data_IF_461137180134
#
_entry.id   IF_461137180134
#
_cell.length_a   1.000
_cell.length_b   1.000
_cell.length_c   1.000
_cell.angle_alpha   90.00
_cell.angle_beta   90.00
_cell.angle_gamma   90.00
#
_symmetry.space_group_name_H-M   'P 1'
#
loop_
_entity.id
_entity.type
_entity.pdbx_description
1 polymer ?
#
# COMPACT_ATOMS: atom_id res chain seq x y z
N UNK A 1 24.64 -24.51 7.88
CA UNK A 1 23.85 -23.70 8.83
C UNK A 1 24.67 -22.77 9.49
N UNK A 2 24.66 -21.74 9.51
CA UNK A 2 24.71 -20.83 10.72
C UNK A 2 24.29 -20.91 12.26
N UNK A 3 24.76 -21.56 12.80
CA UNK A 3 24.14 -21.46 14.12
C UNK A 3 23.78 -19.84 14.70
N UNK A 4 24.21 -19.49 15.05
CA UNK A 4 24.38 -17.91 15.96
C UNK A 4 22.95 -17.01 15.09
N UNK A 5 22.97 -17.33 13.33
CA UNK A 5 21.61 -16.70 12.53
C UNK A 5 20.60 -17.76 13.19
N UNK A 6 20.23 -18.78 13.09
CA UNK A 6 19.49 -19.99 13.63
C UNK A 6 19.12 -19.27 15.05
N UNK A 7 19.72 -19.18 16.00
CA UNK A 7 19.76 -18.74 17.35
C UNK A 7 19.04 -17.72 17.53
N UNK A 8 19.53 -16.46 16.61
CA UNK A 8 19.05 -15.39 16.84
C UNK A 8 17.15 -15.36 16.06
N UNK A 9 17.08 -16.13 15.49
CA UNK A 9 16.00 -16.11 14.77
C UNK A 9 14.53 -17.04 15.33
N UNK A 10 15.26 -18.30 16.20
CA UNK A 10 14.78 -18.96 17.18
C UNK A 10 14.58 -18.10 18.34
N UNK A 11 14.92 -17.19 18.68
CA UNK A 11 14.61 -16.84 20.09
C UNK A 11 13.76 -15.18 20.02
N UNK A 12 14.33 -14.53 18.99
CA UNK A 12 13.84 -13.03 18.42
C UNK A 12 13.10 -13.35 17.38
N UNK A 13 12.96 -13.92 16.41
CA UNK A 13 12.17 -13.94 15.40
C UNK A 13 13.12 -13.19 14.33
N UNK A 14 12.98 -13.03 12.97
CA UNK A 14 13.45 -12.37 12.06
C UNK A 14 13.80 -11.10 12.69
N UNK A 15 12.40 -10.48 12.45
CA UNK A 15 12.37 -9.11 13.15
C UNK A 15 12.59 -8.18 11.85
N UNK A 16 12.10 -8.49 10.56
CA UNK A 16 12.23 -7.31 9.53
C UNK A 16 11.51 -5.90 9.90
N UNK A 17 12.36 -5.07 9.59
CA UNK A 17 11.84 -3.70 9.53
C UNK A 17 11.78 -2.74 8.40
N UNK A 18 10.84 -1.63 7.96
CA UNK A 18 10.58 -0.79 6.85
C UNK A 18 11.02 0.72 7.62
N UNK A 19 11.64 1.48 7.08
CA UNK A 19 11.62 2.57 7.45
C UNK A 19 10.11 4.03 7.37
N UNK A 20 9.38 2.80 6.00
CA UNK A 20 8.39 3.72 6.13
C UNK A 20 7.38 3.69 7.24
N UNK A 21 7.43 2.03 8.33
CA UNK A 21 6.77 2.22 9.47
C UNK A 21 6.73 3.45 10.39
N UNK A 22 7.99 3.74 10.36
CA UNK A 22 8.26 4.97 11.40
C UNK A 22 7.47 6.08 10.59
N UNK A 23 7.90 6.91 9.22
CA UNK A 23 7.08 7.83 8.26
C UNK A 23 5.47 7.54 8.51
N UNK A 24 4.93 6.40 8.47
CA UNK A 24 3.09 6.05 8.93
C UNK A 24 2.88 6.51 10.71
N UNK A 25 4.14 6.26 11.68
CA UNK A 25 3.62 6.45 13.04
C UNK A 25 3.97 7.85 13.19
N UNK A 26 4.62 8.79 12.20
CA UNK A 26 5.05 10.07 12.26
C UNK A 26 3.44 11.17 11.92
N UNK A 27 3.46 10.67 10.33
CA UNK A 27 1.35 10.94 9.89
C UNK A 27 0.58 10.94 10.45
N UNK A 28 0.32 9.72 11.33
CA UNK A 28 -0.48 9.25 11.96
C UNK A 28 -0.87 10.13 13.20
N UNK A 29 0.25 10.51 13.81
CA UNK A 29 0.28 11.78 15.30
C UNK A 29 0.22 12.32 14.64
N UNK A 30 0.45 13.11 13.42
CA UNK A 30 0.32 14.49 12.77
C UNK A 30 -1.12 14.65 12.48
N UNK A 31 -1.55 13.73 11.81
CA UNK A 31 -2.87 13.87 11.24
C UNK A 31 -4.20 13.87 12.72
N UNK A 32 -3.87 13.36 13.63
CA UNK A 32 -4.36 12.81 15.48
C UNK A 32 -4.66 14.51 15.49
N UNK A 33 -3.44 15.41 15.66
CA UNK A 33 -3.33 16.21 16.45
C UNK A 33 -4.10 17.39 15.00
N UNK A 34 -3.88 17.54 14.07
CA UNK A 34 -4.80 18.14 12.76
C UNK A 34 -6.66 18.29 13.40
N UNK A 35 -7.00 16.88 13.70
CA UNK A 35 -8.30 16.56 13.57
C UNK A 35 -8.44 17.31 14.91
N UNK A 36 -7.42 17.10 16.36
CA UNK A 36 -7.81 17.65 17.81
C UNK A 36 -7.83 19.22 17.08
N UNK A 37 -7.03 19.73 16.71
CA UNK A 37 -6.91 21.47 16.07
C UNK A 37 -8.52 21.83 15.68
N UNK A 38 -8.76 20.86 14.51
CA UNK A 38 -9.99 21.11 13.82
C UNK A 38 -11.42 21.06 14.59
N UNK A 39 -11.58 20.50 15.76
CA UNK A 39 -12.42 20.12 16.50
C UNK A 39 -12.32 21.54 17.62
N UNK A 40 -11.59 22.66 17.52
CA UNK A 40 -11.00 23.68 18.56
C UNK A 40 -11.39 24.79 17.74
N UNK A 41 -12.14 24.70 16.59
CA UNK A 41 -12.65 26.10 16.13
C UNK A 41 -13.89 26.26 16.36
N UNK A 42 -14.08 27.32 16.57
CA UNK A 42 -15.63 28.13 17.15
C UNK A 42 -16.71 27.66 16.33
N UNK A 43 -17.60 27.23 16.37
CA UNK A 43 -18.42 27.16 14.86
C UNK A 43 -19.39 27.86 15.82
N UNK A 44 -20.32 28.55 14.04
CA UNK A 44 -21.63 29.77 14.08
C UNK A 44 -22.83 28.82 15.05
N UNK A 45 -23.16 28.92 16.01
CA UNK A 45 -24.07 28.46 16.68
C UNK A 45 -24.49 29.68 17.44
N UNK A 46 -25.86 29.93 18.14
CA UNK A 46 -26.26 30.91 18.81
C UNK A 46 -25.95 30.95 20.34
N UNK A 47 -25.79 32.09 21.16
CA UNK A 47 -25.17 33.19 20.51
C UNK A 47 -24.05 33.80 19.55
N UNK A 48 -23.71 32.96 19.52
CA UNK A 48 -22.33 33.52 18.86
C UNK A 48 -22.56 33.30 17.11
N UNK A 49 -22.22 35.06 16.32
CA UNK A 49 -22.30 35.06 15.51
C UNK A 49 -21.16 34.95 14.43
N UNK A 50 -19.89 34.34 15.04
CA UNK A 50 -18.76 34.47 14.33
C UNK A 50 -17.97 33.19 14.67
N UNK A 51 -17.21 32.67 13.36
CA UNK A 51 -16.92 31.14 13.76
C UNK A 51 -17.03 30.18 12.05
N UNK A 52 -16.67 29.20 11.80
CA UNK A 52 -16.64 28.17 10.61
C UNK A 52 -18.39 27.55 11.13
N UNK A 53 -19.12 26.92 9.74
CA UNK A 53 -20.24 26.49 10.10
C UNK A 53 -19.94 25.04 10.27
N UNK A 54 -20.49 25.03 10.94
CA UNK A 54 -20.43 23.01 11.65
C UNK A 54 -20.00 21.91 10.20
N UNK A 55 -20.88 22.53 9.25
CA UNK A 55 -20.69 21.61 7.98
C UNK A 55 -19.31 21.71 7.47
N UNK A 56 -18.85 22.86 7.56
CA UNK A 56 -16.89 22.41 7.50
C UNK A 56 -16.39 21.64 8.18
N UNK A 57 -16.63 22.00 9.74
CA UNK A 57 -15.58 20.97 10.79
C UNK A 57 -16.00 19.42 10.21
N UNK A 58 -17.28 19.14 9.78
CA UNK A 58 -17.63 18.25 9.28
C UNK A 58 -16.63 17.25 8.28
N UNK A 59 -16.64 18.57 6.94
CA UNK A 59 -15.72 17.91 6.27
C UNK A 59 -14.43 17.85 6.60
N UNK A 60 -13.93 18.88 7.18
CA UNK A 60 -12.54 18.68 7.43
C UNK A 60 -12.08 17.44 8.51
N UNK A 61 -13.15 16.85 9.23
CA UNK A 61 -12.71 15.90 9.60
C UNK A 61 -13.32 14.88 9.16
N UNK A 62 -14.12 14.41 8.79
CA UNK A 62 -14.09 13.33 7.41
C UNK A 62 -13.16 13.69 6.80
N UNK A 63 -12.26 14.48 6.15
CA UNK A 63 -11.65 14.48 5.42
C UNK A 63 -9.86 13.76 6.26
N UNK A 64 -9.99 14.24 7.01
CA UNK A 64 -8.44 14.32 8.10
C UNK A 64 -8.93 12.50 8.52
N UNK A 65 -9.82 12.07 9.25
CA UNK A 65 -10.53 10.50 9.20
C UNK A 65 -9.63 9.60 8.16
N UNK A 66 -10.19 10.15 7.12
CA UNK A 66 -9.83 9.30 5.62
C UNK A 66 -8.62 9.24 5.31
N UNK A 67 -7.91 10.03 5.59
CA UNK A 67 -6.43 10.23 5.88
C UNK A 67 -5.79 9.12 6.62
N UNK A 68 -6.40 9.56 8.20
CA UNK A 68 -6.01 8.32 8.79
C UNK A 68 -5.81 7.24 8.69
N UNK A 69 -7.06 6.91 8.11
CA UNK A 69 -7.57 5.34 7.97
C UNK A 69 -6.75 5.03 6.72
N UNK A 70 -5.94 5.61 5.40
CA UNK A 70 -5.45 5.48 4.62
C UNK A 70 -3.94 5.29 4.88
N UNK A 71 -3.39 6.08 6.24
CA UNK A 71 -2.38 6.20 6.56
C UNK A 71 -1.99 4.28 7.33
N UNK A 72 -3.17 3.88 8.32
CA UNK A 72 -3.31 2.77 9.03
C UNK A 72 -3.24 1.60 8.10
N UNK A 73 -4.42 1.93 7.44
CA UNK A 73 -4.65 0.87 6.29
C UNK A 73 -2.49 0.33 5.86
N UNK A 74 -2.07 1.50 5.46
CA UNK A 74 -0.87 1.45 5.01
C UNK A 74 0.04 0.90 5.46
N UNK A 75 0.34 0.92 6.76
CA UNK A 75 0.89 -0.26 8.12
C UNK A 75 0.82 -1.61 7.56
N UNK A 76 -0.74 -1.69 7.66
CA UNK A 76 -0.93 -3.20 7.65
C UNK A 76 -0.17 -3.92 6.32
N UNK A 77 -0.64 -2.65 5.52
CA UNK A 77 -0.16 -3.47 3.75
C UNK A 77 1.60 -3.64 3.92
N UNK A 78 2.19 -2.47 4.54
CA UNK A 78 3.67 -3.03 4.77
C UNK A 78 4.26 -4.25 5.87
N UNK A 79 3.40 -4.18 6.93
CA UNK A 79 3.23 -5.04 7.78
C UNK A 79 3.20 -6.82 6.89
N UNK A 80 2.12 -7.04 6.00
CA UNK A 80 1.95 -7.98 5.57
C UNK A 80 3.08 -8.08 4.57
N UNK A 81 3.41 -7.55 3.90
CA UNK A 81 4.50 -7.54 2.95
C UNK A 81 5.77 -7.26 3.54
N UNK A 82 6.36 -7.33 4.58
CA UNK A 82 7.47 -7.39 5.13
C UNK A 82 7.20 -8.91 5.55
N UNK A 83 5.80 -9.49 6.18
CA UNK A 83 5.27 -11.07 6.71
C UNK A 83 5.88 -11.89 5.64
N UNK A 84 5.63 -11.48 3.70
CA UNK A 84 5.71 -12.29 2.89
C UNK A 84 6.42 -11.63 1.94
N UNK A 85 8.32 -10.84 2.73
CA UNK A 85 8.91 -10.61 1.87
C UNK A 85 10.16 -11.79 0.85
N UNK A 86 10.23 -12.84 1.68
CA UNK A 86 10.71 -14.08 1.19
C UNK A 86 10.11 -14.80 0.09
N UNK A 87 8.74 -15.02 0.34
CA UNK A 87 7.71 -15.37 -0.64
C UNK A 87 7.84 -15.00 -1.89
N UNK A 88 7.79 -13.18 -2.02
CA UNK A 88 8.16 -12.10 -2.93
C UNK A 88 9.60 -12.57 -3.47
N UNK A 89 10.85 -12.66 -2.83
CA UNK A 89 11.91 -12.67 -3.39
C UNK A 89 11.83 -14.15 -4.20
N UNK A 90 11.25 -14.95 -3.71
CA UNK A 90 11.41 -16.23 -4.32
C UNK A 90 10.72 -16.29 -5.33
N UNK A 91 9.49 -16.32 -5.55
CA UNK A 91 8.94 -16.03 -6.60
C UNK A 91 9.40 -15.14 -7.83
N UNK A 92 10.09 -13.83 -7.42
CA UNK A 92 10.32 -12.92 -7.97
C UNK A 92 11.50 -13.31 -8.96
N UNK A 93 12.99 -14.58 -8.33
CA UNK A 93 13.75 -15.18 -8.61
C UNK A 93 13.32 -16.35 -9.64
N UNK A 94 12.19 -17.01 -9.41
CA UNK A 94 11.69 -18.01 -10.02
C UNK A 94 11.01 -17.71 -11.71
N UNK A 95 10.01 -16.39 -11.69
CA UNK A 95 9.78 -16.16 -12.93
C UNK A 95 10.99 -15.45 -13.89
N UNK A 96 11.77 -14.64 -12.96
CA UNK A 96 13.14 -14.08 -13.45
C UNK A 96 13.80 -15.41 -14.94
N UNK A 97 13.92 -16.24 -13.78
CA UNK A 97 14.52 -17.75 -14.17
C UNK A 97 13.54 -18.23 -15.56
N UNK A 98 12.29 -17.86 -15.58
CA UNK A 98 11.46 -18.64 -15.98
C UNK A 98 11.51 -18.09 -18.02
N UNK A 99 11.28 -16.48 -17.68
CA UNK A 99 11.26 -15.70 -18.72
C UNK A 99 12.78 -14.88 -19.01
N UNK A 100 13.93 -15.68 -18.40
CA UNK A 100 14.74 -15.33 -18.72
C UNK A 100 15.87 -13.92 -18.54
N UNK A 101 15.21 -13.51 -17.82
CA UNK A 101 15.35 -11.38 -17.06
C UNK A 101 16.60 -11.59 -16.03
N UNK A 102 17.41 -10.29 -16.63
CA UNK A 102 18.58 -10.26 -15.57
C UNK A 102 18.78 -9.03 -14.71
N UNK A 103 17.49 -8.81 -14.35
CA UNK A 103 16.89 -7.75 -13.81
C UNK A 103 16.03 -8.23 -12.58
N UNK A 104 16.54 -6.71 -10.79
CA UNK A 104 15.51 -7.34 -10.11
C UNK A 104 14.38 -6.57 -9.76
N UNK A 105 13.84 -6.43 -11.35
CA UNK A 105 12.78 -5.13 -11.64
C UNK A 105 11.11 -5.82 -10.71
N UNK A 106 11.13 -7.33 -11.42
CA UNK A 106 9.94 -8.05 -10.44
C UNK A 106 9.91 -7.80 -8.97
N UNK A 107 10.88 -7.97 -8.04
CA UNK A 107 11.64 -7.82 -6.87
C UNK A 107 11.70 -6.16 -6.30
N UNK A 108 11.87 -5.39 -7.28
CA UNK A 108 11.72 -3.78 -6.36
C UNK A 108 10.43 -3.65 -6.71
N UNK A 109 9.77 -3.75 -7.62
CA UNK A 109 8.09 -3.46 -7.65
C UNK A 109 7.25 -4.03 -7.10
N UNK A 110 7.90 -5.07 -6.48
CA UNK A 110 6.81 -6.31 -5.48
C UNK A 110 7.23 -5.15 -4.42
N UNK A 111 7.98 -4.85 -3.83
CA UNK A 111 8.38 -4.35 -2.40
C UNK A 111 8.99 -2.38 -2.46
N UNK A 112 8.60 -2.08 -3.43
CA UNK A 112 8.36 -0.67 -3.08
C UNK A 112 8.13 0.12 -2.14
N UNK A 113 7.32 -0.31 -1.91
CA UNK A 113 6.11 0.47 -0.37
C UNK A 113 6.90 -0.21 0.84
N UNK A 114 7.46 -1.50 0.91
CA UNK A 114 8.27 -1.21 2.04
C UNK A 114 9.92 -0.64 2.28
N UNK A 115 10.16 -0.58 1.08
CA UNK A 115 11.54 0.15 0.82
C UNK A 115 11.18 1.52 0.54
N UNK A 116 10.18 2.32 0.31
CA UNK A 116 10.15 3.77 0.75
C UNK A 116 9.13 4.35 -0.81
N UNK A 117 8.91 3.66 -1.57
CA UNK A 117 8.03 4.14 -2.62
C UNK A 117 6.93 4.90 -2.69
N UNK A 118 6.11 4.86 -1.28
CA UNK A 118 5.08 5.89 -0.68
C UNK A 118 5.72 6.86 0.83
N UNK A 119 6.91 6.81 1.08
CA UNK A 119 7.30 8.06 2.23
C UNK A 119 6.85 9.13 1.64
N UNK A 120 7.36 9.81 0.28
CA UNK A 120 6.97 11.45 -0.33
C UNK A 120 6.14 11.52 0.12
N UNK A 121 4.58 10.32 -0.31
CA UNK A 121 3.30 10.44 -0.09
C UNK A 121 2.90 10.64 1.12
N UNK A 122 3.61 10.02 1.80
CA UNK A 122 2.98 10.07 3.37
C UNK A 122 3.47 11.22 4.40
N UNK A 123 4.84 11.64 3.58
CA UNK A 123 5.84 13.29 3.81
C UNK A 123 4.57 14.12 3.75
N UNK A 124 4.09 14.04 2.78
CA UNK A 124 2.76 15.19 2.35
C UNK A 124 1.99 15.33 2.79
N UNK A 125 1.32 14.08 3.11
CA UNK A 125 0.07 14.07 3.95
C UNK A 125 0.44 14.62 5.89
N UNK A 126 1.70 13.91 6.42
CA UNK A 126 2.23 14.87 7.53
C UNK A 126 2.26 16.47 7.23
N UNK A 127 2.70 17.03 6.00
CA UNK A 127 3.09 18.50 5.68
C UNK A 127 1.57 19.09 5.57
N UNK A 128 0.58 18.32 4.91
CA UNK A 128 -0.86 19.44 4.67
C UNK A 128 -1.37 18.92 6.31
N UNK A 129 -1.19 18.28 7.11
CA UNK A 129 -1.69 18.50 8.56
C UNK A 129 -0.83 19.04 9.41
N UNK A 130 0.10 19.55 9.19
CA UNK A 130 0.80 20.32 9.96
C UNK A 130 0.44 21.99 9.92
N UNK A 131 0.23 21.93 8.27
CA UNK A 131 -0.12 23.47 7.68
C UNK A 131 -2.17 23.49 7.96
N UNK A 132 -2.01 22.92 8.17
CA UNK A 132 -3.88 23.06 9.16
C UNK A 132 -3.52 23.31 10.31
N UNK A 133 -3.30 22.33 11.06
CA UNK A 133 -2.41 22.88 12.46
C UNK A 133 -2.10 24.18 12.56
N UNK A 134 -1.01 24.56 12.19
CA UNK A 134 -0.71 26.16 11.79
C UNK A 134 -1.89 26.93 11.56
N UNK A 135 -2.56 27.07 10.41
CA UNK A 135 -3.64 27.66 10.19
C UNK A 135 -4.28 27.85 10.64
N UNK A 136 -5.25 27.26 11.64
CA UNK A 136 -6.27 27.04 13.09
C UNK A 136 -5.11 27.88 13.96
N UNK A 137 -4.11 27.24 14.39
CA UNK A 137 -3.59 28.66 15.54
C UNK A 137 -3.57 29.99 15.04
N UNK A 138 -2.88 30.25 13.71
CA UNK A 138 -2.77 31.71 12.96
C UNK A 138 -4.57 32.21 13.70
N UNK A 139 -5.57 31.63 12.93
CA UNK A 139 -6.65 32.09 13.65
C UNK A 139 -7.33 32.44 14.62
N UNK A 140 -6.93 31.35 16.03
CA UNK A 140 -7.16 31.58 16.83
C UNK A 140 -6.44 32.67 17.83
N UNK A 141 -5.20 32.57 17.14
CA UNK A 141 -4.52 34.36 18.02
C UNK A 141 -4.97 35.38 16.61
N UNK A 142 -6.16 35.37 16.02
CA UNK A 142 -6.31 36.83 15.62
C UNK A 142 -5.47 36.84 14.23
N UNK A 143 -4.34 36.29 13.97
CA UNK A 143 -3.48 36.50 12.58
C UNK A 143 -4.18 36.81 11.23
N UNK A 144 -5.10 36.10 11.43
CA UNK A 144 -6.14 35.86 10.35
C UNK A 144 -7.63 35.70 10.23
N UNK A 145 -8.26 36.09 9.16
CA UNK A 145 -9.81 36.29 9.48
C UNK A 145 -10.02 34.61 9.05
N UNK A 146 -11.87 34.68 8.89
CA UNK A 146 -12.68 33.26 9.13
C UNK A 146 -12.35 32.97 7.49
N UNK A 147 -12.63 33.97 6.55
CA UNK A 147 -12.66 33.29 5.23
C UNK A 147 -11.14 33.05 4.46
N UNK A 148 -9.99 33.22 5.34
CA UNK A 148 -9.45 33.07 5.00
C UNK A 148 -8.71 31.84 5.35
N UNK A 149 -9.06 31.59 6.33
CA UNK A 149 -8.77 30.05 6.97
C UNK A 149 -9.83 29.27 6.44
N UNK A 150 -10.47 29.54 6.13
CA UNK A 150 -11.49 28.32 5.15
C UNK A 150 -11.11 27.97 4.23
N UNK A 151 -10.90 29.27 3.28
CA UNK A 151 -10.12 29.00 1.86
C UNK A 151 -9.13 28.31 1.92
N UNK A 152 -7.88 28.81 3.01
CA UNK A 152 -7.06 28.27 3.03
C UNK A 152 -6.55 26.51 3.45
N UNK A 153 -7.66 26.23 4.60
CA UNK A 153 -7.91 24.92 4.85
C UNK A 153 -8.73 23.88 3.57
N UNK A 154 -9.69 24.52 3.09
CA UNK A 154 -10.06 24.02 1.65
C UNK A 154 -9.18 23.77 0.76
N UNK A 155 -7.96 24.31 0.27
CA UNK A 155 -6.97 24.07 -0.49
C UNK A 155 -5.89 23.47 0.33
N UNK A 156 -6.31 22.56 1.37
CA UNK A 156 -5.46 21.85 2.10
C UNK A 156 -5.90 20.51 2.11
N UNK A 157 -7.22 20.25 2.31
CA UNK A 157 -7.86 19.12 2.23
C UNK A 157 -7.87 18.59 0.48
N UNK A 158 -7.91 19.05 -0.47
CA UNK A 158 -8.30 18.54 -1.66
C UNK A 158 -6.77 18.02 -2.15
N UNK A 159 -6.02 18.58 -1.45
CA UNK A 159 -4.22 18.08 -1.76
C UNK A 159 -4.09 16.86 -0.95
N UNK A 160 -5.08 16.13 -0.04
CA UNK A 160 -5.26 15.21 0.66
C UNK A 160 -5.51 13.84 -0.57
N UNK A 161 -6.64 14.08 -1.27
CA UNK A 161 -7.03 12.53 -1.87
C UNK A 161 -6.10 11.90 -3.29
N UNK A 162 -5.28 12.99 -3.94
CA UNK A 162 -4.21 12.54 -4.65
C UNK A 162 -3.00 11.91 -4.15
N UNK A 163 -2.90 11.80 -2.79
CA UNK A 163 -1.60 11.78 -2.23
C UNK A 163 -2.03 10.02 -1.62
N UNK A 164 -3.75 9.94 -1.08
CA UNK A 164 -4.26 8.71 -0.87
C UNK A 164 -4.02 7.55 -2.04
N UNK A 165 -4.65 8.65 -2.69
CA UNK A 165 -5.05 7.69 -4.42
C UNK A 165 -3.77 7.02 -4.63
N UNK A 166 -2.68 7.63 -4.27
CA UNK A 166 -0.58 7.69 -5.55
C UNK A 166 -0.55 6.42 -4.64
N UNK A 167 -0.88 6.24 -3.16
CA UNK A 167 -0.13 5.52 -1.91
C UNK A 167 -1.41 3.79 -2.50
N UNK A 168 -2.40 4.39 -2.53
CA UNK A 168 -3.03 3.13 -3.17
C UNK A 168 -2.92 2.84 -4.14
N UNK A 169 -2.55 2.91 -5.57
CA UNK A 169 -2.18 2.96 -6.76
C UNK A 169 -0.78 2.02 -6.61
N UNK A 170 -0.37 2.56 -5.38
CA UNK A 170 1.10 1.17 -5.85
C UNK A 170 1.24 0.07 -4.92
N UNK A 171 -0.19 0.28 -3.89
CA UNK A 171 -0.67 -1.48 -3.10
C UNK A 171 -1.43 -2.14 -4.05
N UNK A 172 -2.22 -1.40 -5.10
CA UNK A 172 -2.75 -2.05 -6.25
C UNK A 172 -1.93 -2.98 -7.28
N UNK A 173 -1.05 -2.28 -7.74
CA UNK A 173 0.30 -2.78 -8.50
C UNK A 173 1.15 -3.50 -7.97
N UNK A 174 1.52 -3.83 -6.63
CA UNK A 174 2.04 -4.80 -5.36
C UNK A 174 1.33 -5.94 -5.85
N UNK A 175 0.21 -5.58 -5.65
CA UNK A 175 -0.90 -7.22 -5.04
C UNK A 175 -0.78 -7.77 -6.70
N UNK A 176 -1.23 -6.65 -7.38
CA UNK A 176 -1.37 -7.26 -8.97
C UNK A 176 -0.22 -8.18 -9.22
N UNK A 177 1.07 -7.53 -9.22
CA UNK A 177 1.84 -8.09 -9.84
C UNK A 177 2.60 -9.32 -8.83
N UNK A 178 1.90 -10.01 -7.56
CA UNK A 178 2.35 -10.67 -7.26
C UNK A 178 1.80 -11.79 -7.29
N UNK A 179 0.36 -11.71 -7.97
CA UNK A 179 -0.68 -12.44 -8.47
C UNK A 179 -0.03 -12.77 -10.00
N UNK A 180 0.57 -11.82 -10.53
CA UNK A 180 1.07 -11.93 -11.71
C UNK A 180 2.05 -13.34 -11.67
N UNK A 181 2.62 -12.94 -11.06
CA UNK A 181 4.48 -13.74 -10.74
C UNK A 181 3.31 -15.25 -9.93
N UNK A 182 2.79 -15.38 -9.33
CA UNK A 182 1.96 -16.76 -8.74
C UNK A 182 1.71 -17.30 -10.14
N UNK A 183 0.41 -16.73 -10.65
CA UNK A 183 -0.03 -17.42 -11.57
C UNK A 183 1.25 -17.54 -12.65
N UNK A 184 2.25 -17.05 -13.20
CA UNK A 184 3.17 -17.74 -13.75
C UNK A 184 4.21 -19.14 -13.50
N UNK A 185 4.37 -18.91 -12.52
CA UNK A 185 5.01 -19.95 -11.72
C UNK A 185 4.28 -21.32 -11.52
N UNK A 186 2.35 -20.88 -11.13
CA UNK A 186 1.45 -22.07 -11.62
C UNK A 186 1.48 -22.79 -12.63
N UNK A 187 1.40 -21.74 -13.93
CA UNK A 187 1.50 -22.40 -14.94
C UNK A 187 2.63 -22.80 -15.76
N UNK A 188 3.87 -22.66 -15.39
CA UNK A 188 4.76 -23.20 -15.34
C UNK A 188 5.08 -24.80 -14.94
N UNK A 189 4.90 -25.00 -13.46
CA UNK A 189 4.45 -26.03 -12.95
C UNK A 189 3.72 -26.88 -14.00
N UNK A 190 2.54 -26.32 -13.73
CA UNK A 190 1.14 -26.80 -14.75
C UNK A 190 2.04 -27.37 -16.18
N UNK A 191 2.43 -26.49 -16.86
CA UNK A 191 3.50 -27.11 -17.87
C UNK A 191 3.60 -28.31 -18.15
N UNK A 192 4.95 -28.28 -17.11
CA UNK A 192 5.60 -29.49 -17.08
C UNK A 192 4.82 -30.83 -16.34
N UNK A 193 4.02 -30.78 -15.26
CA UNK A 193 3.21 -31.80 -14.83
C UNK A 193 2.64 -32.40 -16.06
N UNK A 194 1.97 -31.33 -17.20
CA UNK A 194 0.92 -31.64 -17.96
C UNK A 194 2.00 -32.50 -19.30
N UNK A 195 3.13 -32.35 -19.78
CA UNK A 195 4.11 -33.05 -20.66
C UNK A 195 4.70 -34.34 -19.86
N UNK A 196 4.75 -34.46 -18.41
CA UNK A 196 4.64 -35.82 -17.67
C UNK A 196 3.56 -36.35 -17.54
N UNK A 197 2.58 -36.11 -17.96
CA UNK A 197 1.20 -36.73 -17.61
C UNK A 197 0.58 -37.51 -18.93
N UNK A 198 1.14 -36.16 -20.07
CA UNK A 198 0.38 -36.44 -21.38
C UNK A 198 1.33 -38.54 -21.99
N UNK A 199 2.93 -38.43 -21.34
CA UNK A 199 3.12 -39.64 -21.57
C UNK A 199 3.29 -40.53 -20.39
N UNK A 200 2.39 -40.57 -19.92
CA UNK A 200 1.74 -41.50 -18.89
C UNK A 200 0.39 -42.34 -19.51
N UNK A 201 0.06 -43.69 -19.85
CA UNK A 201 -0.99 -44.14 -20.39
C UNK A 201 -2.29 -44.40 -20.20
N UNK A 202 -2.40 -43.92 -18.66
CA UNK A 202 -3.59 -44.26 -18.04
C UNK A 202 -3.55 -42.49 -17.53
N UNK A 203 -3.06 -41.52 -17.24
CA UNK A 203 -3.40 -39.97 -17.66
C UNK A 203 -3.83 -39.38 -18.90
N UNK A 204 -3.11 -40.15 -20.68
CA UNK A 204 -3.46 -39.59 -21.38
C UNK A 204 -4.59 -40.07 -21.78
N UNK A 205 -4.86 -41.40 -21.15
CA UNK A 205 -6.40 -41.89 -21.69
C UNK A 205 -7.42 -40.87 -21.16
N UNK A 206 -7.29 -39.93 -20.34
CA UNK A 206 -8.77 -38.76 -19.47
C UNK A 206 -8.35 -37.67 -20.02
N UNK A 207 -6.66 -37.17 -20.60
CA UNK A 207 -6.47 -36.26 -21.06
C UNK A 207 -6.54 -36.27 -22.66
N UNK A 208 -6.75 -36.88 -23.52
CA UNK A 208 -7.39 -37.29 -24.36
C UNK A 208 -8.70 -36.96 -25.05
N UNK A 209 -9.38 -36.92 -24.25
CA UNK A 209 -11.22 -36.45 -23.88
C UNK A 209 -11.38 -34.80 -23.23
N UNK A 210 -10.22 -34.51 -22.40
CA UNK A 210 -10.50 -33.30 -21.36
C UNK A 210 -9.65 -32.18 -22.00
N UNK A 211 -8.46 -31.94 -22.15
CA UNK A 211 -7.34 -31.22 -23.03
C UNK A 211 -7.90 -30.71 -24.07
N UNK A 212 -7.73 -29.25 -23.96
CA UNK A 212 -8.38 -28.59 -25.23
C UNK A 212 -7.47 -29.25 -26.69
N UNK A 213 -7.62 -28.96 -27.93
CA UNK A 213 -7.22 -29.68 -28.83
C UNK A 213 -5.81 -29.02 -29.47
N UNK A 214 -5.57 -27.80 -29.30
CA UNK A 214 -4.79 -26.74 -29.39
C UNK A 214 -3.39 -27.33 -28.45
N UNK A 215 -3.70 -27.57 -26.94
CA UNK A 215 -2.82 -27.92 -26.57
C UNK A 215 -2.24 -29.75 -27.04
N UNK A 216 -3.15 -30.28 -27.28
CA UNK A 216 -3.17 -31.69 -27.38
C UNK A 216 -2.01 -31.36 -29.13
N UNK A 217 -2.16 -30.74 -29.78
CA UNK A 217 -1.32 -30.57 -30.72
C UNK A 217 0.15 -30.34 -30.72
N UNK A 218 0.24 -29.17 -29.40
CA UNK A 218 1.63 -28.89 -28.87
C UNK A 218 2.17 -30.19 -28.35
N UNK A 219 1.36 -30.78 -27.61
CA UNK A 219 1.94 -32.02 -26.83
C UNK A 219 2.55 -33.42 -28.18
N UNK A 220 1.77 -33.37 -29.15
CA UNK A 220 1.88 -34.53 -29.82
C UNK A 220 3.63 -34.23 -31.43
N UNK A 221 3.99 -32.57 -30.81
CA UNK A 221 5.29 -32.06 -31.50
C UNK A 221 4.92 -31.79 -32.90
N UNK A 222 3.58 -30.53 -32.96
CA UNK A 222 3.40 -29.99 -33.89
C UNK A 222 3.17 -28.49 -34.00
#
# INVERSE_FOLDING_TARGET
MNTDIYNIIKERGLGLQSPTLNIITDTTSELTKALASVRRLPVIAPPLTTGVPQSFINNMTASLASATACTSQSAIHIQDNLKNVFTSITQSSMVNNLESMESCANLTNLTGSITGEIDDFLISIKHVATQQIKGIEDYLKGLINEVDLQSYLNDLIAQLEPLKKSILDIFEKETALFRDLKNKIESSSLAKSLEALWNNPCAQMLLDHTLPDDLKGLLHGQ
#
